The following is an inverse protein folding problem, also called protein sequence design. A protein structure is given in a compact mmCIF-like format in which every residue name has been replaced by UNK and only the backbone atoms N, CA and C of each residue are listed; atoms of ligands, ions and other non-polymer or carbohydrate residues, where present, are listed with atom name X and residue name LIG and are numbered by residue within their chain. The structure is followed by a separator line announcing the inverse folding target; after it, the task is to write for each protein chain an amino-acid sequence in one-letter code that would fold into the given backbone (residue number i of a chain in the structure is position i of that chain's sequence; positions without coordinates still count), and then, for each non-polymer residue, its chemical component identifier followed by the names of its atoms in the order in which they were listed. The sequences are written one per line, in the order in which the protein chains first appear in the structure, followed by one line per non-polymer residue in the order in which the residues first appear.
data_IF_167857992275
#
_entry.id   IF_167857992275
#
_cell.length_a   1.000
_cell.length_b   1.000
_cell.length_c   1.000
_cell.angle_alpha   90.00
_cell.angle_beta   90.00
_cell.angle_gamma   90.00
#
_symmetry.space_group_name_H-M   'P 1'
#
loop_
_entity.id
_entity.type
_entity.pdbx_description
1 polymer ?
#
# COMPACT_ATOMS: atom_id res chain seq x y z
N UNK A 1 -17.70 17.08 -2.30
CA UNK A 1 -18.83 17.89 -1.68
C UNK A 1 -20.39 17.62 -2.82
N UNK A 2 -20.06 17.81 -4.36
CA UNK A 2 -20.87 17.82 -5.26
C UNK A 2 -21.46 15.94 -5.50
N UNK A 3 -20.31 15.47 -5.23
CA UNK A 3 -20.82 13.91 -5.02
C UNK A 3 -21.07 13.30 -4.00
N UNK A 4 -21.56 13.93 -2.61
CA UNK A 4 -22.02 13.46 -1.50
C UNK A 4 -20.88 13.05 -0.88
N UNK A 5 -19.68 13.50 -1.25
CA UNK A 5 -18.52 13.08 -0.05
C UNK A 5 -18.38 14.05 0.85
N UNK A 6 -18.02 13.42 2.16
CA UNK A 6 -17.44 14.83 2.64
C UNK A 6 -16.00 14.97 3.18
N UNK A 7 -16.03 16.14 3.03
CA UNK A 7 -14.62 17.28 2.82
C UNK A 7 -14.00 17.14 4.22
N UNK A 8 -12.84 16.89 4.47
CA UNK A 8 -11.80 16.73 6.06
C UNK A 8 -10.39 17.86 5.55
N UNK A 9 -10.65 19.19 6.11
CA UNK A 9 -8.86 19.93 5.69
C UNK A 9 -8.02 19.76 7.10
N UNK A 10 -7.07 19.17 7.42
CA UNK A 10 -6.26 19.40 8.24
C UNK A 10 -5.72 20.73 8.58
N UNK A 11 -5.83 21.20 9.35
CA UNK A 11 -4.66 22.33 9.59
C UNK A 11 -3.43 22.29 10.64
N UNK A 12 -3.04 21.40 10.47
CA UNK A 12 -1.53 20.38 10.74
C UNK A 12 -0.77 20.18 9.65
N UNK A 13 0.57 20.23 10.23
CA UNK A 13 1.50 19.71 9.08
C UNK A 13 1.71 17.84 9.81
N UNK A 14 1.69 17.00 8.40
CA UNK A 14 1.50 15.79 8.94
C UNK A 14 3.35 15.48 7.93
N UNK A 15 3.37 14.34 8.75
CA UNK A 15 4.86 13.99 8.26
C UNK A 15 4.39 12.61 6.88
N UNK A 16 3.29 12.59 6.77
CA UNK A 16 2.73 10.85 5.90
C UNK A 16 1.35 11.14 5.85
N UNK A 17 0.48 10.47 4.85
CA UNK A 17 -0.88 10.36 4.23
C UNK A 17 -1.31 9.96 5.35
N UNK A 18 -1.09 8.61 5.94
CA UNK A 18 -1.51 7.74 7.33
C UNK A 18 -1.92 8.84 8.47
N UNK A 19 -1.03 9.99 8.24
CA UNK A 19 -1.02 10.85 9.75
C UNK A 19 -2.14 11.62 9.78
N UNK A 20 -2.43 12.25 8.26
CA UNK A 20 -3.62 12.92 8.21
C UNK A 20 -5.00 12.17 8.12
N UNK A 21 -5.25 10.89 7.33
CA UNK A 21 -6.04 10.28 7.48
C UNK A 21 -6.20 9.83 9.01
N UNK A 22 -5.52 9.71 10.18
CA UNK A 22 -5.45 9.31 11.62
C UNK A 22 -6.23 10.37 11.70
N UNK A 23 -6.04 11.83 11.54
CA UNK A 23 -6.76 12.82 12.33
C UNK A 23 -8.28 12.79 11.63
N UNK A 24 -8.59 12.62 10.34
CA UNK A 24 -9.48 13.08 9.74
C UNK A 24 -10.38 11.53 10.03
N UNK A 25 -10.03 10.45 10.56
CA UNK A 25 -11.13 9.47 11.38
C UNK A 25 -11.29 9.45 12.61
N UNK A 26 -10.75 10.51 13.54
CA UNK A 26 -10.56 10.94 15.53
C UNK A 26 -12.07 10.55 15.57
N UNK A 27 -13.18 11.45 14.96
CA UNK A 27 -14.04 11.22 15.59
C UNK A 27 -15.45 10.71 14.54
N UNK A 28 -14.61 9.26 13.95
CA UNK A 28 -15.80 8.28 13.19
C UNK A 28 -15.69 7.17 13.99
N UNK A 29 -16.28 6.59 14.17
CA UNK A 29 -16.62 5.05 14.85
C UNK A 29 -17.01 4.06 13.89
N UNK A 30 -15.77 3.76 13.29
CA UNK A 30 -15.09 2.67 12.02
C UNK A 30 -14.77 1.63 12.68
N UNK A 31 -14.39 0.46 12.20
CA UNK A 31 -13.66 -0.89 12.34
C UNK A 31 -12.39 -1.24 11.71
N UNK A 32 -12.78 -0.51 10.06
CA UNK A 32 -11.88 -0.67 8.83
C UNK A 32 -11.11 0.83 8.38
N UNK A 33 -10.38 1.54 8.01
CA UNK A 33 -10.24 2.54 7.41
C UNK A 33 -9.16 2.09 5.97
N UNK A 34 -10.10 2.41 4.83
CA UNK A 34 -9.41 2.53 3.80
C UNK A 34 -8.97 3.49 3.24
N UNK A 35 -7.74 3.90 3.12
CA UNK A 35 -6.41 4.75 2.80
C UNK A 35 -6.49 4.45 1.09
N UNK A 36 -6.67 5.50 0.13
CA UNK A 36 -7.04 5.44 -1.23
C UNK A 36 -5.60 6.79 -1.65
N UNK A 37 -4.44 6.59 -2.26
CA UNK A 37 -3.85 7.69 -2.67
C UNK A 37 -4.33 8.35 -3.98
N UNK A 38 -4.47 9.95 -4.03
CA UNK A 38 -4.82 10.33 -4.72
C UNK A 38 -3.75 10.05 -6.06
N UNK A 39 -2.84 9.79 -5.87
CA UNK A 39 -2.18 9.17 -7.33
C UNK A 39 -2.63 7.62 -7.62
N UNK A 40 -3.38 7.33 -7.40
CA UNK A 40 -4.13 6.05 -7.45
C UNK A 40 -5.21 5.91 -8.35
N UNK A 41 -5.58 6.31 -9.44
CA UNK A 41 -6.69 6.60 -9.93
C UNK A 41 -7.18 5.50 -10.59
N UNK A 42 -6.70 4.10 -10.85
CA UNK A 42 -6.87 3.01 -11.52
C UNK A 42 -7.58 2.01 -10.56
N UNK A 43 -7.28 2.16 -9.17
CA UNK A 43 -7.68 1.06 -8.38
C UNK A 43 -9.31 0.56 -8.44
N UNK A 44 -9.66 -0.68 -8.70
CA UNK A 44 -10.81 -1.12 -8.84
C UNK A 44 -11.57 -1.91 -8.16
N UNK A 45 -12.55 -1.99 -7.87
CA UNK A 45 -14.05 -2.52 -6.55
C UNK A 45 -13.82 -3.98 -6.21
N UNK A 46 -12.97 -4.70 -7.38
CA UNK A 46 -12.66 -6.38 -7.08
C UNK A 46 -11.47 -5.93 -5.86
N UNK A 47 -10.44 -5.11 -6.12
CA UNK A 47 -9.14 -5.26 -5.29
C UNK A 47 -9.39 -4.69 -4.66
N UNK A 48 -10.49 -4.02 -3.72
CA UNK A 48 -10.93 -2.97 -2.66
C UNK A 48 -11.72 -4.29 -1.63
N UNK A 49 -12.72 -5.09 -2.44
CA UNK A 49 -13.42 -5.77 -1.91
C UNK A 49 -12.57 -7.02 -1.14
N UNK A 50 -11.73 -7.20 -1.74
CA UNK A 50 -10.31 -8.16 -1.45
C UNK A 50 -9.51 -7.70 -0.19
N UNK A 51 -9.73 -6.21 -0.06
CA UNK A 51 -8.85 -6.02 0.70
C UNK A 51 -9.65 -5.97 2.47
N UNK A 52 -11.32 -5.91 2.20
CA UNK A 52 -11.78 -5.75 3.09
C UNK A 52 -11.96 -7.34 3.66
N UNK A 53 -11.82 -8.35 2.66
CA UNK A 53 -11.84 -9.16 2.68
C UNK A 53 -11.14 -10.16 4.36
N UNK A 54 -10.29 -9.38 3.68
CA UNK A 54 -9.02 -9.74 4.93
C UNK A 54 -9.48 -9.58 6.29
N UNK A 55 -10.22 -8.63 5.99
CA UNK A 55 -10.79 -7.88 7.94
C UNK A 55 -11.43 -8.75 8.10
N UNK A 56 -12.70 -9.18 7.46
CA UNK A 56 -13.98 -10.14 7.18
C UNK A 56 -13.15 -11.27 8.11
N UNK A 57 -12.64 -12.01 6.88
CA UNK A 57 -12.03 -12.88 7.45
C UNK A 57 -11.10 -13.69 8.82
N UNK A 58 -10.01 -12.51 9.30
CA UNK A 58 -9.08 -12.26 10.47
C UNK A 58 -10.32 -11.80 12.07
N UNK A 59 -10.76 -13.11 12.09
CA UNK A 59 -11.81 -13.37 13.31
C UNK A 59 -11.43 -12.88 14.65
N UNK A 60 -10.04 -13.40 14.64
CA UNK A 60 -8.72 -13.40 16.12
C UNK A 60 -8.25 -12.26 15.73
N UNK A 61 -8.78 -11.12 14.79
CA UNK A 61 -7.72 -9.71 15.16
C UNK A 61 -6.16 -9.59 14.89
N UNK A 62 -5.80 -10.65 14.27
CA UNK A 62 -4.09 -10.56 14.00
C UNK A 62 -3.74 -9.92 13.09
N UNK A 63 -4.23 -9.15 12.23
CA UNK A 63 -3.98 -8.89 11.06
C UNK A 63 -4.28 -7.08 11.30
N UNK A 64 -3.31 -6.07 11.40
CA UNK A 64 -3.17 -4.87 11.94
C UNK A 64 -3.65 -4.08 10.36
N UNK A 65 -2.68 -4.47 9.45
CA UNK A 65 -3.10 -3.37 8.45
C UNK A 65 -3.50 -5.02 7.11
N UNK A 66 -3.79 -4.26 5.87
CA UNK A 66 -4.16 -5.11 4.56
C UNK A 66 -3.12 -4.08 3.53
N UNK A 67 -2.79 -4.30 2.17
CA UNK A 67 -2.31 -3.68 1.16
C UNK A 67 -2.26 -4.41 0.14
N UNK A 68 -2.41 -3.77 -1.28
CA UNK A 68 -1.86 -4.49 -2.30
C UNK A 68 -0.25 -4.46 -3.22
N UNK A 69 -0.32 -6.13 -3.64
CA UNK A 69 1.00 -6.34 -4.45
C UNK A 69 0.42 -6.85 -5.70
N UNK A 70 1.14 -6.50 -6.85
CA UNK A 70 1.49 -6.95 -8.40
C UNK A 70 2.26 -7.84 -8.48
N UNK A 71 2.69 -8.96 -9.27
CA UNK A 71 4.02 -9.28 -10.14
C UNK A 71 4.18 -8.42 -10.65
N UNK A 72 6.07 -8.08 -11.00
CA UNK A 72 6.75 -7.63 -11.53
C UNK A 72 7.24 -8.20 -12.57
N UNK A 73 7.28 -8.53 -13.97
CA UNK A 73 8.31 -9.27 -14.60
C UNK A 73 9.17 -8.21 -15.37
N UNK A 74 9.22 -7.40 -15.85
CA UNK A 74 9.85 -6.83 -16.61
C UNK A 74 11.09 -6.39 -15.53
N UNK A 75 12.28 -6.43 -16.16
CA UNK A 75 13.50 -5.90 -15.62
C UNK A 75 13.83 -4.59 -15.19
N UNK A 76 13.57 -3.55 -16.49
CA UNK A 76 13.42 -2.15 -15.67
C UNK A 76 12.41 -2.06 -14.78
N UNK A 77 11.14 -2.11 -14.61
CA UNK A 77 10.51 -2.31 -13.71
C UNK A 77 10.60 -2.85 -11.78
N UNK A 78 11.62 -4.07 -12.03
CA UNK A 78 12.23 -4.40 -11.17
C UNK A 78 13.29 -3.38 -10.56
N UNK A 79 14.20 -3.08 -11.35
CA UNK A 79 15.46 -2.53 -11.02
C UNK A 79 14.94 -0.61 -10.96
N UNK A 80 13.85 -0.31 -10.98
CA UNK A 80 13.34 1.24 -11.21
C UNK A 80 12.71 1.30 -9.45
N UNK A 81 13.81 1.92 -8.59
CA UNK A 81 13.48 2.01 -7.55
C UNK A 81 12.07 3.18 -6.82
N UNK A 82 11.68 3.96 -7.97
CA UNK A 82 10.38 4.55 -7.17
C UNK A 82 8.82 2.93 -7.48
N UNK A 83 9.41 2.10 -8.31
CA UNK A 83 8.57 0.46 -7.58
C UNK A 83 9.44 0.02 -6.17
N UNK A 84 8.24 0.75 -5.16
CA UNK A 84 8.77 -0.59 -3.77
C UNK A 84 8.43 -1.98 -4.27
N UNK A 85 9.01 -2.67 -3.56
CA UNK A 85 9.36 -4.21 -3.61
C UNK A 85 9.14 -4.41 -2.41
N UNK A 86 7.57 -5.64 -2.39
CA UNK A 86 7.65 -6.56 -1.06
C UNK A 86 8.23 -7.72 -1.17
N UNK A 87 8.38 -8.50 -0.28
CA UNK A 87 8.47 -9.84 -0.11
C UNK A 87 7.54 -10.40 1.22
N UNK A 88 6.86 -11.50 1.22
CA UNK A 88 6.20 -12.05 1.81
C UNK A 88 6.42 -13.44 2.76
N UNK A 89 5.78 -13.67 3.05
CA UNK A 89 5.63 -14.93 4.27
C UNK A 89 5.02 -15.83 3.20
N UNK A 90 5.19 -17.30 3.16
CA UNK A 90 3.67 -18.65 2.80
C UNK A 90 1.91 -18.33 3.09
N UNK A 91 1.81 -17.23 4.22
CA UNK A 91 0.88 -16.68 4.40
C UNK A 91 0.33 -15.28 4.10
N UNK A 92 1.13 -14.47 2.74
CA UNK A 92 1.34 -13.23 2.21
C UNK A 92 1.10 -12.24 3.49
N UNK A 93 1.98 -12.67 4.78
CA UNK A 93 2.29 -11.25 5.25
C UNK A 93 3.46 -10.63 4.62
N UNK A 94 3.81 -9.67 5.06
CA UNK A 94 4.65 -8.91 4.62
C UNK A 94 5.73 -9.05 5.28
N UNK A 95 6.83 -8.92 4.74
CA UNK A 95 8.30 -9.94 5.50
C UNK A 95 9.19 -8.04 5.84
N UNK A 96 9.61 -7.37 4.36
CA UNK A 96 9.70 -6.50 4.16
C UNK A 96 9.52 -5.43 2.93
N UNK A 97 10.22 -4.72 3.02
CA UNK A 97 9.53 -3.29 1.77
C UNK A 97 11.03 -3.08 1.34
N UNK A 98 11.53 -2.79 -0.12
CA UNK A 98 12.61 -1.97 -0.61
C UNK A 98 12.13 -1.32 -1.77
N UNK A 99 13.02 0.15 -1.54
CA UNK A 99 13.37 -0.22 -2.96
C UNK A 99 14.66 -0.39 -3.77
N UNK A 100 15.13 -1.59 -3.76
CA UNK A 100 16.37 -2.48 -4.04
C UNK A 100 15.43 -3.86 -4.40
N UNK A 101 15.91 -4.18 -5.77
CA UNK A 101 15.74 -5.46 -6.04
C UNK A 101 15.70 -6.85 -4.86
N UNK A 102 14.45 -7.10 -4.63
CA UNK A 102 14.18 -7.82 -3.27
C UNK A 102 13.28 -9.30 -3.64
N UNK A 103 13.42 -10.62 -3.78
CA UNK A 103 14.53 -11.13 -3.06
C UNK A 103 15.76 -11.16 -4.10
N UNK A 104 16.69 -11.40 -3.31
CA UNK A 104 18.23 -12.13 -4.40
C UNK A 104 17.78 -13.14 -5.04
N UNK A 105 18.11 -13.23 -5.94
CA UNK A 105 17.83 -14.63 -6.59
C UNK A 105 19.20 -15.31 -7.59
N UNK A 106 19.96 -16.24 -5.91
CA UNK A 106 21.33 -17.05 -6.26
C UNK A 106 21.11 -17.88 -7.34
N UNK A 107 19.99 -18.81 -6.90
CA UNK A 107 19.35 -19.73 -7.92
C UNK A 107 19.25 -19.01 -9.29
N UNK A 108 19.25 -19.75 -10.58
CA UNK A 108 18.75 -19.34 -11.62
C UNK A 108 17.57 -20.35 -11.74
N UNK A 109 17.09 -21.66 -11.20
CA UNK A 109 16.33 -22.62 -11.76
C UNK A 109 15.18 -22.54 -11.07
N UNK A 110 15.32 -21.31 -10.13
CA UNK A 110 13.78 -20.95 -9.58
C UNK A 110 13.43 -19.68 -10.83
N UNK A 111 11.80 -19.60 -10.43
CA UNK A 111 10.84 -18.66 -10.75
C UNK A 111 11.11 -17.14 -10.01
N UNK A 112 11.54 -16.28 -10.87
CA UNK A 112 11.60 -15.25 -10.41
C UNK A 112 10.10 -14.65 -10.29
N UNK A 113 9.69 -14.30 -8.92
CA UNK A 113 8.46 -13.49 -8.48
C UNK A 113 9.04 -12.26 -7.86
N UNK A 114 8.87 -11.53 -8.45
CA UNK A 114 9.28 -9.71 -8.08
C UNK A 114 7.31 -9.30 -7.84
N UNK A 115 7.01 -8.51 -6.51
CA UNK A 115 6.10 -7.94 -6.08
C UNK A 115 6.05 -6.46 -6.06
N UNK A 116 5.79 -5.90 -6.76
CA UNK A 116 5.56 -3.97 -6.53
C UNK A 116 4.38 -3.96 -5.39
N UNK A 117 4.14 -3.50 -4.23
CA UNK A 117 3.58 -2.88 -3.84
C UNK A 117 2.71 -1.50 -4.23
N UNK A 118 1.85 -1.86 -3.83
CA UNK A 118 0.47 -0.82 -3.98
C UNK A 118 0.25 0.30 -2.89
N UNK A 119 0.22 1.62 -3.49
CA UNK A 119 0.31 2.53 -2.10
C UNK A 119 -1.36 2.36 -1.64
N UNK A 120 -2.03 1.52 -1.32
CA UNK A 120 -3.59 1.36 -1.05
C UNK A 120 -3.31 0.71 -0.02
N UNK A 121 -3.75 1.24 0.89
CA UNK A 121 -4.25 0.08 2.73
C UNK A 121 -5.46 0.41 3.11
N UNK A 122 -5.88 -0.87 4.16
CA UNK A 122 -6.78 -0.68 4.74
C UNK A 122 -6.28 -0.93 6.29
N UNK A 123 -6.39 -0.43 7.64
CA UNK A 123 -5.94 -0.26 8.80
C UNK A 123 -7.26 -0.88 8.94
N UNK A 124 -7.03 -1.92 10.14
CA UNK A 124 -7.87 -1.29 11.62
C UNK A 124 -7.68 -0.40 12.44
N UNK A 125 -8.73 0.40 12.90
CA UNK A 125 -9.01 1.59 13.03
C UNK A 125 -7.98 2.14 14.33
N UNK A 126 -7.67 1.70 14.88
CA UNK A 126 -6.90 1.21 16.17
C UNK A 126 -5.50 1.38 15.46
N UNK A 127 -4.61 0.29 14.79
CA UNK A 127 -3.44 0.42 14.07
C UNK A 127 -3.26 1.32 13.49
N UNK A 128 -4.35 2.19 13.03
CA UNK A 128 -3.40 3.48 12.10
C UNK A 128 -3.46 5.15 13.47
N UNK A 129 -4.28 4.56 14.40
CA UNK A 129 -4.12 6.05 15.55
C UNK A 129 -3.00 5.45 15.90
N UNK A 130 -2.91 4.18 16.62
CA UNK A 130 -1.14 3.81 16.99
C UNK A 130 -0.20 4.31 16.35
N UNK A 131 0.08 3.96 15.01
CA UNK A 131 0.98 4.54 14.01
C UNK A 131 0.96 5.99 13.93
N UNK A 132 0.24 6.95 13.96
CA UNK A 132 -0.15 8.52 13.70
C UNK A 132 0.44 9.06 15.12
N UNK A 133 0.28 7.97 16.51
CA UNK A 133 1.43 7.96 17.87
C UNK A 133 2.65 7.95 17.95
N UNK A 134 2.86 7.46 16.58
CA UNK A 134 4.55 6.41 16.56
C UNK A 134 5.12 7.24 16.18
N UNK A 135 6.93 7.55 16.17
CA UNK A 135 7.47 8.21 15.92
C UNK A 135 7.76 7.37 14.80
N UNK A 136 8.52 8.48 13.56
CA UNK A 136 9.36 7.20 11.92
C UNK A 136 10.53 6.45 13.09
N UNK A 137 10.52 5.34 12.13
CA UNK A 137 11.82 4.31 12.64
C UNK A 137 12.63 4.30 12.03
N UNK A 138 14.14 4.04 11.98
CA UNK A 138 15.11 3.98 11.01
C UNK A 138 15.25 3.42 9.78
N UNK A 139 14.73 2.01 9.55
CA UNK A 139 14.26 1.62 8.16
C UNK A 139 13.53 2.18 7.55
N UNK A 140 12.30 2.53 8.42
CA UNK A 140 11.24 3.35 7.32
C UNK A 140 12.04 5.43 7.13
N UNK A 141 12.89 5.80 7.61
CA UNK A 141 13.66 6.73 7.50
C UNK A 141 15.17 6.51 6.23
N UNK A 142 15.47 5.45 5.96
CA UNK A 142 16.32 4.80 5.15
C UNK A 142 15.40 4.71 3.77
N UNK A 143 14.51 3.79 4.02
CA UNK A 143 13.78 3.28 2.96
C UNK A 143 12.55 4.84 2.31
N UNK A 144 12.14 5.60 3.17
CA UNK A 144 11.30 5.87 2.82
C UNK A 144 9.86 5.70 2.78
N UNK A 145 10.04 4.46 3.24
CA UNK A 145 8.59 3.59 3.17
C UNK A 145 7.32 3.59 4.42
N UNK A 146 6.61 4.65 4.55
CA UNK A 146 5.73 4.61 5.88
C UNK A 146 4.94 3.35 5.83
N UNK A 147 4.92 2.07 5.60
CA UNK A 147 4.01 0.79 6.62
C UNK A 147 5.64 0.15 6.93
N UNK A 148 6.76 -0.18 6.59
CA UNK A 148 8.20 -0.38 7.35
C UNK A 148 7.75 0.12 8.64
N UNK A 149 7.43 1.36 9.42
CA UNK A 149 7.04 1.15 10.74
C UNK A 149 6.68 0.16 11.58
N UNK A 150 5.56 -0.17 10.45
CA UNK A 150 4.57 -1.29 11.29
C UNK A 150 5.20 -2.35 11.54
N UNK A 151 6.04 -2.82 10.50
CA UNK A 151 6.99 -4.06 10.42
C UNK A 151 8.35 -4.21 11.65
N UNK A 152 8.48 -2.59 12.10
CA UNK A 152 9.92 -2.50 12.65
C UNK A 152 8.79 -2.62 14.06
N UNK A 153 8.00 -2.23 14.48
CA UNK A 153 7.10 -2.51 15.24
C UNK A 153 6.25 -4.09 15.87
N UNK A 154 6.60 -5.06 15.10
CA UNK A 154 6.40 -6.65 14.83
C UNK A 154 4.87 -6.39 14.85
N UNK A 155 4.21 -5.51 13.71
CA UNK A 155 2.79 -5.72 13.46
C UNK A 155 2.11 -6.55 12.05
N UNK A 156 1.61 -6.67 12.07
CA UNK A 156 1.42 -7.75 11.08
C UNK A 156 0.09 -7.38 9.47
N UNK A 157 0.97 -6.85 8.31
CA UNK A 157 0.69 -6.55 7.72
C UNK A 157 0.54 -7.60 6.42
N UNK A 158 -0.76 -7.94 5.80
CA UNK A 158 -1.47 -8.95 4.93
C UNK A 158 -1.26 -8.28 3.60
N UNK A 159 -0.64 -8.93 2.67
CA UNK A 159 -0.32 -8.33 1.57
C UNK A 159 -1.40 -9.04 0.31
N UNK A 160 -2.07 -8.98 -0.84
CA UNK A 160 -3.14 -9.02 -1.38
C UNK A 160 -2.85 -8.89 -2.63
N UNK A 161 -2.56 -10.18 -2.85
CA UNK A 161 -2.05 -10.49 -4.59
C UNK A 161 -3.29 -9.30 -6.13
N UNK A 162 -2.99 -8.34 -6.42
CA UNK A 162 -3.76 -7.89 -7.53
C UNK A 162 -3.27 -8.32 -8.92
N UNK A 163 -3.87 -8.10 -9.81
CA UNK A 163 -3.44 -8.52 -11.57
C UNK A 163 -4.05 -7.10 -12.21
N UNK A 164 -4.71 -6.12 -11.51
CA UNK A 164 -4.98 -4.30 -12.05
C UNK A 164 -3.57 -4.05 -12.08
N UNK A 165 -3.52 -3.26 -13.28
CA UNK A 165 -2.63 -2.16 -13.78
C UNK A 165 -2.22 -1.15 -12.83
N UNK A 166 -1.34 -1.22 -12.45
CA UNK A 166 -0.38 -0.47 -11.32
C UNK A 166 0.05 0.96 -11.57
N UNK A 167 -0.90 1.80 -12.65
CA UNK A 167 -0.25 3.05 -12.99
C UNK A 167 -0.64 4.08 -11.75
N UNK A 168 0.56 4.33 -10.84
CA UNK A 168 0.53 5.15 -10.05
C UNK A 168 0.58 6.60 -11.20
N UNK A 169 0.66 8.02 -10.76
CA UNK A 169 0.44 9.35 -11.63
C UNK A 169 1.71 9.92 -10.55
N UNK A 170 2.75 9.93 -10.46
CA UNK A 170 3.77 10.38 -9.66
C UNK A 170 4.77 11.36 -10.85
N UNK A 171 5.03 11.28 -11.72
CA UNK A 171 5.80 12.00 -12.92
C UNK A 171 3.96 12.86 -14.08
N UNK A 172 4.98 13.73 -14.82
CA UNK A 172 4.50 13.64 -16.42
C UNK A 172 4.81 12.64 -17.28
N UNK A 173 5.55 11.72 -17.15
CA UNK A 173 5.35 10.32 -18.22
C UNK A 173 4.70 9.75 -17.75
N UNK A 174 3.83 9.30 -16.09
CA UNK A 174 2.89 8.29 -15.50
C UNK A 174 1.36 9.18 -16.40
N UNK A 175 1.34 10.27 -16.01
CA UNK A 175 -0.32 10.63 -17.03
C UNK A 175 -0.22 10.44 -18.21
N UNK A 176 0.78 10.54 -18.99
CA UNK A 176 0.74 10.29 -20.45
C UNK A 176 0.38 8.60 -20.53
N UNK A 177 0.91 7.76 -19.47
CA UNK A 177 0.95 6.26 -19.84
C UNK A 177 -1.25 6.07 -19.25
N UNK A 178 -1.14 6.91 -18.33
CA UNK A 178 -2.64 7.20 -17.76
C UNK A 178 -3.58 7.39 -19.07
N UNK A 179 -3.13 8.33 -19.43
CA UNK A 179 -3.98 8.72 -20.68
C UNK A 179 -4.14 7.50 -21.62
N UNK A 180 -3.28 7.28 -21.90
CA UNK A 180 -3.31 6.04 -22.92
C UNK A 180 -3.95 4.93 -22.84
N UNK A 181 -3.67 4.76 -21.33
CA UNK A 181 -4.79 3.31 -20.86
C UNK A 181 -6.19 3.60 -21.06
N UNK A 182 -6.93 5.04 -20.56
CA UNK A 182 -7.77 5.39 -20.37
C UNK A 182 -8.95 5.22 -21.99
N UNK A 183 -7.55 5.62 -22.94
CA UNK A 183 -8.58 5.59 -24.38
C UNK A 183 -8.07 4.65 -25.18
N UNK A 184 -7.43 3.30 -24.43
CA UNK A 184 -7.03 1.84 -24.84
C UNK A 184 -7.09 0.88 -23.86
N UNK A 185 -8.63 0.66 -23.42
CA UNK A 185 -8.64 0.14 -22.17
C UNK A 185 -8.99 -2.16 -23.02
N UNK A 186 -7.84 -2.05 -22.22
CA UNK A 186 -7.75 -3.87 -22.75
C UNK A 186 -8.57 -4.86 -22.14
#
# INVERSE_FOLDING_TARGET
EKLGGLVFRSLKEHECGSDRIAEAVLNHHVDVVVNIQGDEPFLNQPSLKSLLKVFREDVDQQIDLASLMTPLREKEEIENPNNVKVIVDQQNCALYFSRSPIPYYRSTDLPQNYYKHLGVYAFRREALLHFSASKMTPLEQAEKIECIRYLEQGKKMKMVVTHQSAIGIDTPEDLKKAEHFLNNPS
#
